data_IF_580105052554
#
_entry.id   IF_580105052554
#
_cell.length_a   1.000
_cell.length_b   1.000
_cell.length_c   1.000
_cell.angle_alpha   90.00
_cell.angle_beta   90.00
_cell.angle_gamma   90.00
#
_symmetry.space_group_name_H-M   'P 1'
#
loop_
_entity.id
_entity.type
_entity.pdbx_description
1 polymer ?
#
# COMPACT_ATOMS: atom_id res chain seq x y z
N UNK A 1 -6.84 28.46 23.55
CA UNK A 1 -6.39 28.14 22.15
C UNK A 1 -5.35 27.33 22.17
N UNK A 2 -5.79 25.88 21.96
CA UNK A 2 -4.98 24.52 22.08
C UNK A 2 -4.04 24.30 21.11
N UNK A 3 -3.01 24.01 20.85
CA UNK A 3 -1.71 23.71 20.27
C UNK A 3 -1.38 22.50 20.24
N UNK A 4 -1.78 21.43 19.77
CA UNK A 4 -1.72 20.44 19.58
C UNK A 4 -0.35 19.96 18.71
N UNK A 5 0.82 19.81 19.55
CA UNK A 5 1.93 19.48 18.33
C UNK A 5 1.98 18.15 18.38
N UNK A 6 1.78 17.75 17.02
CA UNK A 6 1.80 16.45 16.78
C UNK A 6 3.38 16.33 16.81
N UNK A 7 3.83 15.89 17.89
CA UNK A 7 5.62 15.19 17.85
C UNK A 7 5.47 13.85 16.87
N UNK A 8 6.21 14.09 16.06
CA UNK A 8 6.82 12.91 15.15
C UNK A 8 7.71 12.00 16.12
N UNK A 9 7.17 11.13 16.83
CA UNK A 9 8.23 10.66 17.43
C UNK A 9 8.59 9.25 16.26
N UNK A 10 10.36 9.34 16.19
CA UNK A 10 10.82 8.93 15.33
C UNK A 10 10.82 7.77 16.38
N UNK A 11 9.84 6.76 15.49
CA UNK A 11 10.07 4.86 15.58
C UNK A 11 11.70 4.24 16.04
N UNK A 12 11.86 3.58 17.22
CA UNK A 12 12.88 3.23 17.37
C UNK A 12 13.57 1.87 16.46
N UNK A 13 14.62 1.92 16.08
CA UNK A 13 15.08 1.02 14.91
C UNK A 13 14.27 -0.38 15.36
N UNK A 14 14.18 -0.81 15.88
CA UNK A 14 13.72 -2.49 16.03
C UNK A 14 11.95 -2.00 15.91
N UNK A 15 11.22 -1.41 16.04
CA UNK A 15 10.12 -0.76 15.50
C UNK A 15 9.85 -0.43 13.87
N UNK A 16 10.48 -0.08 13.51
CA UNK A 16 11.24 -0.18 12.39
C UNK A 16 11.37 -1.51 11.52
N UNK A 17 11.67 -2.38 11.94
CA UNK A 17 12.43 -3.64 11.65
C UNK A 17 11.23 -4.62 11.75
N UNK A 18 10.87 -4.26 12.85
CA UNK A 18 8.96 -4.87 13.09
C UNK A 18 7.92 -4.64 11.98
N UNK A 19 7.61 -3.38 11.65
CA UNK A 19 6.97 -2.72 10.24
C UNK A 19 7.31 -3.32 8.95
N UNK A 20 8.81 -3.56 8.90
CA UNK A 20 9.33 -4.67 8.13
C UNK A 20 8.66 -5.66 7.79
N UNK A 21 9.16 -6.64 9.01
CA UNK A 21 8.11 -7.65 8.72
C UNK A 21 6.86 -8.00 9.42
N UNK A 22 6.13 -7.05 9.00
CA UNK A 22 5.06 -6.53 9.85
C UNK A 22 4.09 -7.66 8.62
N UNK A 23 3.11 -8.58 9.24
CA UNK A 23 2.35 -9.25 7.85
C UNK A 23 1.23 -8.38 7.51
N UNK A 24 1.61 -7.82 5.92
CA UNK A 24 0.78 -6.83 5.02
C UNK A 24 -0.12 -8.13 4.60
N UNK A 25 -1.33 -7.80 4.86
CA UNK A 25 -2.93 -8.42 4.14
C UNK A 25 -2.67 -7.63 2.89
N UNK A 26 -2.56 -8.25 1.82
CA UNK A 26 -3.28 -7.75 0.22
C UNK A 26 -4.67 -8.35 0.14
N UNK A 27 -5.76 -7.84 -0.07
CA UNK A 27 -6.73 -8.46 -0.62
C UNK A 27 -7.25 -7.40 -1.91
N UNK A 28 -7.45 -8.65 -3.28
CA UNK A 28 -7.93 -7.47 -4.35
C UNK A 28 -9.48 -7.89 -4.38
N UNK A 29 -10.03 -7.09 -4.38
CA UNK A 29 -11.16 -6.28 -4.16
C UNK A 29 -12.44 -6.54 -5.34
N UNK A 30 -11.60 -6.04 -6.92
CA UNK A 30 -12.12 -5.88 -7.84
C UNK A 30 -11.23 -5.71 -9.10
N UNK A 31 -11.80 -7.14 -10.22
CA UNK A 31 -10.63 -6.89 -11.36
C UNK A 31 -11.75 -6.67 -12.77
N UNK A 32 -11.53 -5.60 -12.87
CA UNK A 32 -12.23 -5.57 -14.77
C UNK A 32 -11.03 -4.93 -15.91
N UNK A 33 -10.95 -6.54 -16.84
CA UNK A 33 -10.25 -6.20 -17.56
C UNK A 33 -10.60 -5.29 -18.97
N UNK A 34 -9.40 -4.16 -19.13
CA UNK A 34 -9.85 -3.46 -20.14
C UNK A 34 -9.62 -4.19 -21.34
N UNK A 35 -8.71 -4.96 -21.77
CA UNK A 35 -7.67 -5.40 -22.73
C UNK A 35 -6.60 -6.63 -22.24
N UNK A 36 -6.22 -7.67 -23.62
CA UNK A 36 -5.64 -9.18 -23.12
C UNK A 36 -4.27 -8.20 -21.84
N UNK A 37 -3.56 -7.57 -22.08
CA UNK A 37 -2.65 -7.30 -21.45
C UNK A 37 -2.88 -6.24 -20.00
N UNK A 38 -4.25 -5.53 -20.43
CA UNK A 38 -4.30 -4.27 -18.97
C UNK A 38 -5.82 -4.65 -18.64
N UNK A 39 -5.69 -4.28 -17.11
CA UNK A 39 -7.12 -4.55 -16.74
C UNK A 39 -7.23 -3.04 -15.45
N UNK A 40 -7.86 -3.08 -14.59
CA UNK A 40 -8.27 -1.97 -13.61
C UNK A 40 -8.44 -2.75 -12.06
N UNK A 41 -7.76 -2.57 -11.22
CA UNK A 41 -8.05 -3.28 -10.47
C UNK A 41 -8.08 -2.35 -9.23
N UNK A 42 -8.87 -2.82 -8.13
CA UNK A 42 -9.00 -2.61 -6.84
C UNK A 42 -8.46 -3.53 -5.83
N UNK A 43 -7.50 -2.94 -4.98
CA UNK A 43 -6.43 -3.41 -4.06
C UNK A 43 -6.97 -3.09 -2.26
N UNK A 44 -7.16 -3.91 -1.36
CA UNK A 44 -7.16 -3.17 0.11
C UNK A 44 -5.67 -4.20 0.22
N UNK A 45 -5.21 -2.86 1.41
CA UNK A 45 -3.92 -3.10 2.10
C UNK A 45 -4.20 -2.87 3.31
N UNK A 46 -3.72 -3.78 4.27
CA UNK A 46 -3.81 -3.82 5.64
C UNK A 46 -2.25 -3.86 6.08
N UNK A 47 -1.72 -3.23 6.78
CA UNK A 47 -0.99 -3.40 7.93
C UNK A 47 -1.23 -2.84 9.53
N UNK A 48 -0.42 -4.31 10.05
CA UNK A 48 -0.66 -4.84 11.52
C UNK A 48 -0.61 -3.24 11.93
N UNK A 49 -1.23 -3.21 12.77
CA UNK A 49 -1.85 -1.53 13.73
C UNK A 49 -1.88 -0.27 13.21
N UNK A 50 -2.42 -0.77 11.36
CA UNK A 50 -2.90 0.78 11.03
C UNK A 50 -3.94 0.12 9.94
N UNK A 51 -5.11 1.48 10.10
CA UNK A 51 -6.43 1.16 9.35
C UNK A 51 -6.15 0.64 7.78
N UNK A 52 -6.64 -0.11 7.50
CA UNK A 52 -7.10 -0.67 6.20
C UNK A 52 -7.16 0.74 4.67
N UNK A 53 -6.33 0.50 4.45
CA UNK A 53 -6.34 1.31 2.77
C UNK A 53 -6.46 0.88 1.38
N UNK A 54 -7.35 1.22 1.06
CA UNK A 54 -7.52 0.77 -0.70
C UNK A 54 -7.32 1.67 -1.72
N UNK A 55 -7.35 1.07 -2.83
CA UNK A 55 -7.09 1.99 -3.61
C UNK A 55 -7.18 1.00 -5.61
N UNK A 56 -7.39 1.94 -6.00
CA UNK A 56 -7.67 1.32 -7.74
C UNK A 56 -6.50 1.90 -8.53
N UNK A 57 -5.83 0.88 -9.15
CA UNK A 57 -4.76 1.17 -10.24
C UNK A 57 -5.01 0.40 -11.25
N UNK A 58 -4.15 0.61 -12.26
CA UNK A 58 -4.16 -0.23 -13.76
C UNK A 58 -2.81 -1.28 -13.47
N UNK A 59 -3.78 -2.46 -14.06
CA UNK A 59 -2.42 -3.71 -13.56
C UNK A 59 -2.02 -3.97 -14.99
N UNK A 60 -0.87 -4.23 -15.28
CA UNK A 60 -0.68 -4.37 -16.90
C UNK A 60 -0.10 -5.99 -16.90
N UNK A 61 -0.11 -6.92 -17.57
CA UNK A 61 0.19 -8.21 -17.95
C UNK A 61 2.02 -8.26 -18.47
N UNK A 62 2.40 -8.42 -17.68
CA UNK A 62 4.23 -8.76 -18.26
C UNK A 62 4.18 -9.98 -17.59
N UNK A 63 5.20 -10.61 -18.26
CA UNK A 63 5.69 -12.10 -18.67
C UNK A 63 4.89 -12.92 -18.04
N UNK A 64 3.91 -12.50 -18.32
CA UNK A 64 2.70 -13.63 -17.72
C UNK A 64 2.24 -13.56 -16.29
N UNK A 65 2.35 -12.46 -16.11
CA UNK A 65 1.83 -11.80 -14.14
C UNK A 65 1.53 -10.96 -14.16
N UNK A 66 0.67 -10.15 -14.04
CA UNK A 66 -0.50 -9.04 -13.63
C UNK A 66 0.45 -8.42 -12.95
N UNK A 67 0.62 -7.16 -13.12
CA UNK A 67 1.78 -6.04 -12.65
C UNK A 67 0.87 -4.78 -12.18
N UNK A 68 1.16 -3.93 -11.30
CA UNK A 68 0.68 -2.37 -10.63
C UNK A 68 1.78 -1.97 -10.75
N UNK A 69 1.60 -0.28 -11.24
CA UNK A 69 2.61 0.58 -11.53
C UNK A 69 2.99 0.81 -10.15
N UNK A 70 4.54 0.47 -9.88
CA UNK A 70 5.16 0.89 -8.56
C UNK A 70 4.78 1.90 -7.55
N UNK A 71 4.82 3.23 -8.26
CA UNK A 71 4.05 4.80 -8.75
C UNK A 71 2.17 4.64 -7.76
N UNK A 72 1.75 3.52 -8.04
CA UNK A 72 0.25 3.59 -7.43
C UNK A 72 0.37 3.11 -5.96
N UNK A 73 1.63 2.45 -6.07
CA UNK A 73 1.51 1.86 -4.93
C UNK A 73 2.18 2.31 -3.73
N UNK A 74 2.99 3.42 -4.47
CA UNK A 74 3.99 3.80 -3.06
C UNK A 74 2.72 5.49 -3.01
N UNK A 75 1.95 5.21 -3.79
CA UNK A 75 1.37 6.71 -3.22
C UNK A 75 0.03 6.34 -2.16
N UNK A 76 -0.19 5.37 -1.97
CA UNK A 76 -0.30 4.29 -0.90
C UNK A 76 0.21 4.25 0.70
N UNK A 77 0.84 3.52 0.44
CA UNK A 77 1.75 3.23 1.66
C UNK A 77 2.47 3.49 2.04
N UNK A 78 2.90 4.93 2.20
CA UNK A 78 3.05 6.13 3.41
C UNK A 78 2.08 6.60 4.12
N UNK A 79 0.85 6.69 3.41
CA UNK A 79 -0.67 6.22 4.31
C UNK A 79 -0.74 5.93 5.46
N UNK A 80 -0.11 4.53 5.43
CA UNK A 80 -0.22 3.24 6.41
C UNK A 80 0.63 3.29 7.27
N UNK A 81 1.89 4.45 7.06
CA UNK A 81 3.30 4.87 7.98
C UNK A 81 4.36 3.75 7.60
N UNK A 82 4.25 2.86 6.03
CA UNK A 82 5.69 2.33 5.55
C UNK A 82 5.92 2.93 4.51
N UNK A 83 7.44 3.14 4.15
CA UNK A 83 7.93 3.84 3.43
C UNK A 83 7.90 2.86 2.30
N UNK A 84 7.92 3.62 1.16
CA UNK A 84 8.02 3.13 -0.39
C UNK A 84 9.03 3.44 -0.88
N UNK A 85 10.08 2.21 -0.75
CA UNK A 85 11.80 1.92 -1.03
C UNK A 85 11.89 0.77 -2.04
#
# INVERSE_FOLDING_TARGET
>A
MDRTQVVRRQLPPSARRALRDAPAAVRVDDVRFLDRQQALVEVTVRVDGADARSFSGRAVLTEGSWTVKRTTFCSVIPALGVECR
#
